data_IF_131329708751
#
_entry.id   IF_131329708751
#
_cell.length_a   1.000
_cell.length_b   1.000
_cell.length_c   1.000
_cell.angle_alpha   90.00
_cell.angle_beta   90.00
_cell.angle_gamma   90.00
#
_symmetry.space_group_name_H-M   'P 1'
#
loop_
_entity.id
_entity.type
_entity.pdbx_description
1 polymer ?
#
# COMPACT_ATOMS: atom_id res chain seq x y z
N UNK A 1 -17.84 23.65 -54.06
CA UNK A 1 -16.83 24.46 -53.79
C UNK A 1 -17.37 24.44 -52.44
N UNK A 2 -17.11 23.69 -51.62
CA UNK A 2 -16.56 23.59 -50.06
C UNK A 2 -15.96 24.66 -49.34
N UNK A 3 -16.53 25.56 -48.46
CA UNK A 3 -15.29 26.34 -47.88
C UNK A 3 -14.71 25.48 -46.88
N UNK A 4 -14.17 25.17 -46.99
CA UNK A 4 -13.22 24.42 -45.27
C UNK A 4 -12.31 25.21 -45.12
N UNK A 5 -14.31 25.08 -43.78
CA UNK A 5 -13.30 26.06 -42.13
C UNK A 5 -12.47 26.13 -41.51
N UNK A 6 -11.30 26.87 -41.50
CA UNK A 6 -9.88 26.38 -40.56
C UNK A 6 -10.50 26.59 -39.41
N UNK A 7 -9.94 25.34 -38.95
CA UNK A 7 -10.55 25.29 -37.52
C UNK A 7 -9.24 25.79 -36.69
N UNK A 8 -9.07 26.93 -36.32
CA UNK A 8 -7.81 27.56 -36.09
C UNK A 8 -8.11 27.49 -34.61
N UNK A 9 -7.31 26.53 -34.07
CA UNK A 9 -7.04 25.89 -32.10
C UNK A 9 -7.00 27.47 -31.57
N UNK A 10 -7.94 27.66 -30.28
CA UNK A 10 -7.42 28.96 -29.78
C UNK A 10 -6.30 29.46 -29.44
N UNK A 11 -5.76 30.43 -29.18
CA UNK A 11 -4.42 30.88 -28.76
C UNK A 11 -4.42 30.45 -27.65
N UNK A 12 -5.23 30.37 -26.52
CA UNK A 12 -4.63 29.74 -24.80
C UNK A 12 -4.25 28.22 -25.30
N UNK A 13 -4.95 27.84 -26.15
CA UNK A 13 -4.81 26.09 -26.23
C UNK A 13 -3.60 26.06 -26.82
N UNK A 14 -2.86 26.89 -27.82
CA UNK A 14 -2.05 26.75 -28.85
C UNK A 14 -1.00 27.12 -27.67
N UNK A 15 -0.91 28.05 -26.73
CA UNK A 15 0.25 28.55 -26.03
C UNK A 15 0.40 26.90 -24.91
N UNK A 16 -0.29 26.53 -24.54
CA UNK A 16 -0.01 25.69 -23.36
C UNK A 16 0.16 24.51 -24.26
N UNK A 17 -0.32 23.90 -25.16
CA UNK A 17 0.57 22.76 -25.92
C UNK A 17 1.87 23.36 -26.73
N UNK A 18 2.04 24.20 -27.02
CA UNK A 18 3.58 24.81 -27.10
C UNK A 18 4.48 24.64 -25.73
N UNK A 19 3.78 25.27 -24.25
CA UNK A 19 4.46 25.05 -23.16
C UNK A 19 4.57 24.17 -22.80
N UNK A 20 3.73 22.53 -22.69
CA UNK A 20 3.60 21.67 -22.43
C UNK A 20 5.08 20.89 -23.60
N UNK A 21 5.02 20.73 -24.65
CA UNK A 21 5.95 20.25 -25.56
C UNK A 21 7.60 20.72 -25.03
N UNK A 22 7.04 22.27 -24.76
CA UNK A 22 8.61 22.57 -24.77
C UNK A 22 9.13 21.64 -22.68
N UNK A 23 7.90 21.82 -22.10
CA UNK A 23 8.10 20.67 -21.08
C UNK A 23 8.57 19.69 -20.82
N UNK A 24 8.39 18.52 -22.30
CA UNK A 24 8.70 17.15 -22.02
C UNK A 24 9.94 17.59 -23.07
N UNK A 25 10.56 18.48 -23.48
CA UNK A 25 11.82 19.08 -24.05
C UNK A 25 12.76 19.05 -23.20
N UNK A 26 12.57 19.59 -22.06
CA UNK A 26 13.91 19.67 -20.89
C UNK A 26 14.59 18.38 -20.51
N UNK A 27 16.14 18.55 -20.63
CA UNK A 27 16.92 17.43 -19.93
C UNK A 27 16.47 17.25 -18.42
N UNK A 28 15.82 17.95 -17.89
CA UNK A 28 15.64 17.74 -16.25
C UNK A 28 14.65 17.00 -16.55
N UNK A 29 13.80 17.18 -17.21
CA UNK A 29 12.54 15.98 -17.42
C UNK A 29 12.40 14.50 -18.21
N UNK A 30 13.50 14.47 -18.93
CA UNK A 30 13.91 13.36 -19.79
C UNK A 30 14.23 12.20 -18.70
N UNK A 31 15.52 13.18 -18.08
CA UNK A 31 16.71 12.34 -17.39
C UNK A 31 15.46 11.96 -15.41
N UNK A 32 14.50 12.96 -15.28
CA UNK A 32 13.55 12.56 -14.35
C UNK A 32 13.02 11.51 -14.36
N UNK A 33 12.04 11.08 -15.92
CA UNK A 33 11.03 10.35 -16.05
C UNK A 33 11.94 9.25 -16.18
N UNK A 34 13.10 9.03 -17.22
CA UNK A 34 13.62 7.96 -17.10
C UNK A 34 13.95 7.30 -15.33
N UNK A 35 14.86 8.21 -14.60
CA UNK A 35 15.16 8.24 -13.53
C UNK A 35 13.99 7.54 -12.92
N UNK A 36 12.60 7.80 -12.69
CA UNK A 36 11.56 7.66 -11.94
C UNK A 36 10.61 5.98 -12.32
N UNK A 37 11.47 5.82 -14.08
CA UNK A 37 10.59 4.89 -14.46
C UNK A 37 11.23 3.50 -13.82
N UNK A 38 12.88 3.92 -13.74
CA UNK A 38 13.47 2.91 -13.50
C UNK A 38 13.66 1.94 -11.93
N UNK A 39 13.57 3.72 -11.14
CA UNK A 39 13.85 3.25 -9.94
C UNK A 39 12.02 2.53 -9.13
N UNK A 40 10.94 2.85 -10.20
CA UNK A 40 9.67 2.30 -9.50
C UNK A 40 9.34 0.98 -10.39
N UNK A 41 10.50 0.33 -11.52
CA UNK A 41 10.14 -0.30 -11.87
C UNK A 41 10.34 -1.54 -11.01
N UNK A 42 11.18 -1.20 -9.87
CA UNK A 42 11.39 -2.57 -8.42
C UNK A 42 10.91 -2.41 -7.62
N UNK A 43 9.65 -1.62 -7.62
CA UNK A 43 8.66 -1.46 -6.88
C UNK A 43 7.21 -1.86 -7.44
N UNK A 44 7.07 -2.11 -8.65
CA UNK A 44 5.91 -2.23 -9.12
C UNK A 44 5.19 -4.11 -9.12
N UNK A 45 6.01 -4.71 -9.28
CA UNK A 45 5.83 -6.38 -8.29
C UNK A 45 5.38 -6.47 -7.40
N UNK A 46 5.84 -5.77 -6.51
CA UNK A 46 5.41 -5.72 -5.09
C UNK A 46 4.06 -4.85 -4.97
N UNK A 47 4.11 -3.60 -5.74
CA UNK A 47 3.06 -3.19 -5.16
C UNK A 47 1.59 -3.90 -5.61
N UNK A 48 1.65 -4.66 -6.76
CA UNK A 48 0.88 -5.44 -7.16
C UNK A 48 0.35 -6.24 -6.55
N UNK A 49 1.35 -6.96 -5.96
CA UNK A 49 1.30 -8.19 -5.01
C UNK A 49 0.36 -8.12 -3.72
N UNK A 50 0.83 -7.01 -3.28
CA UNK A 50 0.28 -6.19 -2.17
C UNK A 50 -1.10 -5.94 -2.40
N UNK A 51 -1.54 -5.72 -3.53
CA UNK A 51 -2.85 -5.26 -3.56
C UNK A 51 -3.72 -6.52 -3.95
N UNK A 52 -2.87 -7.70 -4.09
CA UNK A 52 -4.25 -8.66 -3.94
C UNK A 52 -4.54 -9.25 -2.19
N UNK A 53 -6.17 -10.12 -2.50
CA UNK A 53 -6.29 -9.65 -1.15
C UNK A 53 -6.49 -11.33 -0.57
N UNK A 54 -5.70 -11.90 -0.95
CA UNK A 54 -5.40 -13.94 -0.24
C UNK A 54 -4.17 -13.34 -0.05
N UNK A 55 -3.25 -12.70 0.74
CA UNK A 55 -1.84 -12.80 1.12
C UNK A 55 -1.33 -13.49 2.47
N UNK A 56 -0.76 -13.97 2.61
CA UNK A 56 0.62 -14.09 3.73
C UNK A 56 1.41 -13.11 3.71
N UNK A 57 1.16 -12.60 4.66
CA UNK A 57 1.82 -11.00 4.78
C UNK A 57 2.92 -11.23 5.52
N UNK A 58 3.77 -12.70 5.87
CA UNK A 58 5.34 -12.75 6.02
C UNK A 58 5.48 -12.83 4.81
N UNK A 59 5.15 -13.78 3.94
CA UNK A 59 5.86 -13.60 2.78
C UNK A 59 5.86 -12.50 1.80
N UNK A 60 5.07 -11.01 2.10
CA UNK A 60 4.88 -10.15 1.72
C UNK A 60 6.21 -9.56 2.43
N UNK A 61 6.45 -9.65 3.48
CA UNK A 61 7.69 -8.93 4.45
C UNK A 61 8.58 -9.36 4.22
N UNK A 62 9.17 -10.30 3.38
CA UNK A 62 10.50 -10.92 2.82
C UNK A 62 10.33 -10.14 2.04
N UNK A 63 9.39 -9.91 0.89
CA UNK A 63 9.68 -9.12 -0.75
C UNK A 63 9.87 -8.07 -0.34
N UNK A 64 9.09 -7.36 0.79
CA UNK A 64 9.23 -5.79 1.19
C UNK A 64 10.80 -5.66 1.54
N UNK A 65 11.49 -6.72 2.45
CA UNK A 65 12.75 -6.76 2.56
C UNK A 65 13.73 -6.77 1.37
N UNK A 66 13.46 -7.62 0.37
CA UNK A 66 14.22 -7.80 -0.92
C UNK A 66 14.25 -6.53 -1.26
N UNK A 67 13.30 -6.11 -1.97
CA UNK A 67 12.92 -4.93 -2.34
C UNK A 67 13.89 -3.98 -1.91
N UNK A 68 13.24 -3.27 -0.62
CA UNK A 68 14.19 -2.29 -0.07
C UNK A 68 15.33 -2.45 0.02
N UNK A 69 16.25 -3.53 0.35
CA UNK A 69 17.50 -3.87 0.27
C UNK A 69 18.14 -3.53 -1.60
N UNK A 70 17.66 -4.36 -2.80
CA UNK A 70 17.24 -4.05 -3.88
C UNK A 70 17.66 -2.80 -4.19
N UNK A 71 16.98 -1.39 -3.54
CA UNK A 71 16.97 -0.02 -3.68
C UNK A 71 18.19 0.65 -3.02
N UNK A 72 18.01 -0.28 -1.91
CA UNK A 72 19.53 0.24 -1.07
C UNK A 72 20.79 -0.30 -2.09
N UNK A 73 21.02 -1.27 -2.66
CA UNK A 73 22.30 -1.32 -3.88
C UNK A 73 22.00 -0.88 -4.86
N UNK A 74 20.87 0.31 -5.21
CA UNK A 74 20.88 1.43 -6.40
C UNK A 74 21.32 2.11 -5.48
N UNK A 75 21.23 2.02 -4.77
CA UNK A 75 21.47 3.71 -4.16
C UNK A 75 23.18 3.62 -3.60
N UNK A 76 23.78 2.68 -3.08
CA UNK A 76 25.24 2.61 -3.11
C UNK A 76 25.97 2.72 -4.42
N UNK A 77 25.47 1.81 -4.85
CA UNK A 77 26.09 1.91 -6.74
C UNK A 77 25.53 2.76 -7.57
N UNK A 78 24.80 4.31 -6.67
CA UNK A 78 24.29 5.25 -7.61
C UNK A 78 25.31 5.54 -8.69
N UNK A 79 26.43 5.59 -8.68
CA UNK A 79 27.19 6.24 -9.76
C UNK A 79 27.32 5.74 -11.13
N UNK A 80 27.31 3.98 -11.24
CA UNK A 80 27.22 2.71 -12.07
C UNK A 80 26.24 3.06 -12.57
N UNK A 81 25.05 2.72 -11.84
CA UNK A 81 23.55 2.11 -12.58
C UNK A 81 23.04 3.81 -13.21
N UNK A 82 23.56 4.55 -12.58
CA UNK A 82 22.49 6.11 -12.80
C UNK A 82 23.35 6.35 -14.41
N UNK A 83 24.80 6.17 -14.88
CA UNK A 83 25.66 5.98 -15.87
C UNK A 83 24.74 5.11 -17.19
N UNK A 84 23.96 3.66 -16.50
CA UNK A 84 23.19 3.59 -17.64
C UNK A 84 21.97 3.75 -18.05
N UNK A 85 21.28 4.37 -16.82
CA UNK A 85 20.19 5.17 -17.09
C UNK A 85 19.94 6.81 -17.84
N UNK A 86 20.96 7.18 -17.54
CA UNK A 86 21.44 8.48 -18.28
C UNK A 86 21.78 8.31 -19.83
N UNK A 87 22.64 7.22 -20.00
CA UNK A 87 22.90 6.92 -21.66
C UNK A 87 21.39 6.26 -22.48
N UNK A 88 20.52 6.03 -21.55
CA UNK A 88 18.70 5.67 -22.10
C UNK A 88 17.99 7.11 -22.37
N UNK A 89 18.48 7.78 -21.41
CA UNK A 89 18.11 9.78 -21.49
C UNK A 89 18.25 10.12 -22.60
N UNK A 90 19.55 10.00 -22.89
CA UNK A 90 20.47 10.68 -24.22
C UNK A 90 20.10 9.97 -25.43
N UNK A 91 20.19 8.45 -25.67
CA UNK A 91 18.82 8.05 -26.72
C UNK A 91 17.54 8.41 -27.01
N UNK A 92 16.66 8.71 -25.86
CA UNK A 92 15.49 9.48 -25.79
C UNK A 92 15.46 10.68 -26.44
N UNK A 93 16.08 11.44 -25.95
CA UNK A 93 16.48 12.86 -26.17
C UNK A 93 16.67 12.98 -27.82
N UNK A 94 18.15 12.30 -28.23
CA UNK A 94 18.85 12.43 -29.55
C UNK A 94 17.46 11.73 -30.35
N UNK A 95 16.25 10.42 -30.40
CA UNK A 95 15.07 10.23 -31.10
C UNK A 95 14.41 11.18 -31.21
N UNK A 96 13.91 12.21 -29.89
CA UNK A 96 13.14 13.56 -29.98
C UNK A 96 13.90 14.64 -30.80
N UNK A 97 15.28 14.62 -31.49
CA UNK A 97 15.76 15.56 -31.57
C UNK A 97 16.04 16.51 -30.75
N UNK A 98 16.76 16.46 -29.88
CA UNK A 98 17.52 16.93 -28.72
C UNK A 98 18.33 16.36 -27.79
N UNK A 99 19.73 17.16 -27.60
CA UNK A 99 20.58 17.02 -26.96
C UNK A 99 20.28 17.14 -25.07
N UNK A 100 20.96 16.50 -24.39
CA UNK A 100 20.31 16.07 -22.43
C UNK A 100 22.01 16.85 -22.52
N UNK A 101 21.59 18.44 -21.99
CA UNK A 101 22.41 19.67 -21.48
C UNK A 101 21.99 19.88 -20.33
N UNK A 102 23.49 20.26 -19.38
CA UNK A 102 22.78 20.59 -18.29
C UNK A 102 21.99 21.76 -18.20
N UNK A 103 21.24 22.45 -16.96
CA UNK A 103 20.51 23.80 -16.94
C UNK A 103 21.81 24.85 -17.17
N UNK A 104 21.67 25.88 -17.10
CA UNK A 104 22.28 27.09 -16.76
C UNK A 104 22.38 27.26 -15.31
N UNK A 105 23.67 27.27 -14.92
CA UNK A 105 24.52 27.14 -13.51
C UNK A 105 24.70 29.13 -13.21
N UNK A 106 24.59 29.71 -12.13
CA UNK A 106 24.59 31.06 -11.99
C UNK A 106 25.08 31.20 -10.79
N UNK A 107 26.24 31.79 -10.65
CA UNK A 107 27.83 31.92 -9.53
C UNK A 107 26.77 32.01 -8.06
N UNK A 108 25.59 32.83 -8.29
CA UNK A 108 24.65 32.98 -7.08
C UNK A 108 23.40 32.34 -7.34
N UNK A 109 22.87 31.01 -6.67
CA UNK A 109 21.59 30.91 -7.01
C UNK A 109 20.98 31.09 -5.44
N UNK A 110 20.17 31.95 -5.01
CA UNK A 110 19.35 31.30 -4.12
C UNK A 110 18.00 30.70 -3.62
N UNK A 111 17.66 30.24 -4.90
CA UNK A 111 16.32 29.53 -4.65
C UNK A 111 16.31 27.97 -5.24
N UNK A 112 17.86 27.80 -5.88
CA UNK A 112 17.71 26.26 -6.37
C UNK A 112 19.40 25.57 -6.00
N UNK A 113 18.96 23.95 -5.68
CA UNK A 113 20.26 23.61 -5.32
C UNK A 113 21.56 23.43 -6.40
N UNK A 114 22.86 24.36 -6.16
CA UNK A 114 23.67 24.78 -6.95
C UNK A 114 24.67 23.35 -6.88
N UNK A 115 24.52 21.87 -7.44
CA UNK A 115 25.70 21.01 -7.36
C UNK A 115 26.58 21.32 -8.11
N UNK A 116 27.96 21.32 -7.43
CA UNK A 116 29.22 21.22 -8.48
C UNK A 116 29.01 19.95 -9.28
N UNK A 117 29.50 19.81 -10.97
CA UNK A 117 29.57 19.12 -11.43
C UNK A 117 30.28 19.11 -12.77
N UNK A 118 30.80 18.08 -13.02
CA UNK A 118 31.96 18.20 -14.33
C UNK A 118 31.53 18.08 -15.83
N UNK A 119 29.84 17.07 -15.24
CA UNK A 119 29.23 16.54 -16.84
C UNK A 119 28.07 16.76 -16.68
N UNK A 120 26.81 16.49 -17.72
CA UNK A 120 25.62 16.52 -17.39
C UNK A 120 25.22 15.14 -16.50
N UNK A 121 25.82 14.02 -16.77
CA UNK A 121 25.89 12.85 -15.81
C UNK A 121 25.90 13.10 -14.35
N UNK A 122 26.80 13.99 -14.03
CA UNK A 122 26.88 13.99 -12.33
C UNK A 122 26.19 15.17 -11.68
N UNK A 123 25.98 15.92 -12.64
CA UNK A 123 24.94 17.14 -12.42
C UNK A 123 23.66 16.05 -11.78
N UNK A 124 23.12 15.66 -13.00
CA UNK A 124 21.60 14.95 -12.30
C UNK A 124 21.44 14.04 -12.33
N UNK A 125 22.84 13.55 -11.16
CA UNK A 125 23.12 11.97 -10.53
C UNK A 125 22.88 12.77 -8.86
N UNK A 126 23.19 13.75 -8.62
CA UNK A 126 23.48 14.12 -7.74
C UNK A 126 21.97 15.29 -7.46
N UNK A 127 21.25 15.86 -8.35
CA UNK A 127 20.25 16.92 -8.62
C UNK A 127 18.91 15.83 -8.20
N UNK A 128 18.92 14.49 -9.15
CA UNK A 128 17.81 13.67 -9.30
C UNK A 128 17.67 12.69 -8.85
N UNK A 129 18.53 11.68 -9.20
CA UNK A 129 18.44 10.30 -8.87
C UNK A 129 18.74 9.84 -7.73
N UNK A 130 19.88 10.41 -6.73
CA UNK A 130 19.90 10.29 -5.31
C UNK A 130 19.43 10.67 -4.88
N UNK A 131 18.92 12.10 -4.67
CA UNK A 131 17.31 12.60 -3.99
C UNK A 131 15.92 11.66 -3.82
N UNK A 132 16.28 10.88 -5.37
CA UNK A 132 14.83 10.51 -6.05
C UNK A 132 15.10 8.87 -4.90
N UNK A 133 16.06 7.83 -4.61
CA UNK A 133 16.62 6.71 -4.42
C UNK A 133 16.52 7.00 -2.95
N UNK A 134 17.13 8.15 -2.66
CA UNK A 134 16.57 8.51 -0.90
C UNK A 134 14.95 8.45 -0.33
N UNK A 135 14.55 9.41 -1.42
CA UNK A 135 12.90 9.62 -0.88
C UNK A 135 12.36 7.90 -1.11
N UNK A 136 12.41 7.29 -1.88
CA UNK A 136 12.07 5.73 -2.13
C UNK A 136 12.41 5.17 -0.91
N UNK A 137 13.53 5.16 -0.40
CA UNK A 137 14.02 4.37 0.57
C UNK A 137 13.69 5.16 2.24
N UNK A 138 13.26 6.46 1.98
CA UNK A 138 12.47 7.20 3.00
C UNK A 138 11.21 6.59 3.09
N UNK A 139 10.46 6.27 2.27
CA UNK A 139 8.98 6.32 1.81
C UNK A 139 8.42 4.67 2.40
N UNK A 140 9.64 3.83 1.84
CA UNK A 140 9.31 2.45 2.08
C UNK A 140 9.47 2.06 3.28
N UNK A 141 10.88 2.36 4.12
CA UNK A 141 10.69 2.13 5.71
C UNK A 141 10.00 3.38 6.60
N UNK A 142 9.40 4.13 6.11
CA UNK A 142 8.33 4.77 6.93
C UNK A 142 6.97 4.29 6.96
N UNK A 143 6.59 3.41 5.86
CA UNK A 143 5.21 2.67 5.25
C UNK A 143 5.20 1.47 5.82
N UNK A 144 6.38 0.91 6.10
CA UNK A 144 6.58 -0.63 6.54
C UNK A 144 7.63 -0.88 8.26
N UNK A 145 7.65 0.52 8.48
CA UNK A 145 8.19 0.59 10.18
C UNK A 145 7.76 -1.01 10.86
N UNK A 146 6.44 -0.92 10.70
CA UNK A 146 5.95 -2.10 11.35
C UNK A 146 5.79 -3.44 11.27
N UNK A 147 5.65 -3.74 10.09
CA UNK A 147 5.71 -4.99 8.99
C UNK A 147 6.50 -6.01 9.37
N UNK A 148 7.82 -5.74 10.07
CA UNK A 148 8.42 -6.95 11.09
C UNK A 148 7.58 -7.15 12.30
N UNK A 149 7.13 -6.12 13.05
CA UNK A 149 5.83 -6.81 14.24
C UNK A 149 4.47 -7.53 13.44
N UNK A 150 4.39 -7.33 12.33
CA UNK A 150 3.27 -8.11 11.94
C UNK A 150 3.68 -9.05 11.42
N UNK A 151 4.77 -9.44 10.99
CA UNK A 151 5.43 -10.85 10.63
C UNK A 151 5.54 -11.76 11.25
N UNK A 152 6.31 -10.88 12.38
CA UNK A 152 6.56 -12.26 13.93
C UNK A 152 4.95 -12.77 14.36
N UNK A 153 4.24 -11.42 14.44
CA UNK A 153 2.63 -12.24 14.96
C UNK A 153 2.27 -13.00 14.20
N UNK A 154 2.66 -13.00 12.68
CA UNK A 154 1.91 -14.11 12.12
C UNK A 154 3.09 -15.52 11.64
N UNK A 155 3.76 -15.18 12.26
CA UNK A 155 4.43 -16.40 12.71
C UNK A 155 3.69 -17.51 13.17
N UNK A 156 2.98 -17.30 14.40
CA UNK A 156 1.80 -18.19 14.83
C UNK A 156 1.21 -18.92 13.95
N UNK A 157 1.07 -18.06 12.67
CA UNK A 157 0.38 -19.03 11.95
C UNK A 157 0.77 -20.49 11.24
N UNK A 158 0.07 -21.54 11.43
CA UNK A 158 0.60 -22.78 11.32
C UNK A 158 1.55 -23.29 10.30
N UNK A 159 1.02 -22.62 8.93
CA UNK A 159 1.71 -22.93 7.66
C UNK A 159 3.23 -22.34 7.19
N UNK A 160 3.02 -20.36 8.47
CA UNK A 160 4.50 -19.70 8.49
C UNK A 160 5.28 -20.27 9.82
N UNK A 161 4.50 -20.74 11.19
CA UNK A 161 5.26 -21.27 11.50
C UNK A 161 6.03 -22.43 12.07
N UNK A 162 5.79 -23.20 10.77
CA UNK A 162 6.82 -24.35 10.56
C UNK A 162 7.59 -24.13 9.45
N UNK A 163 7.57 -23.31 8.56
CA UNK A 163 8.57 -22.57 8.09
C UNK A 163 9.74 -22.09 8.78
N UNK A 164 9.48 -21.55 10.08
CA UNK A 164 10.29 -20.46 10.27
C UNK A 164 11.05 -21.18 11.57
N UNK A 165 10.26 -22.44 12.04
CA UNK A 165 11.00 -23.04 13.45
C UNK A 165 11.63 -24.51 13.12
N UNK A 166 12.42 -24.51 13.87
CA UNK A 166 13.30 -25.93 13.86
C UNK A 166 12.59 -27.48 15.11
N UNK A 167 12.70 -28.44 14.67
CA UNK A 167 12.39 -29.59 15.62
C UNK A 167 12.58 -29.49 17.21
N UNK A 168 12.42 -29.19 17.95
CA UNK A 168 12.80 -28.70 19.13
C UNK A 168 12.20 -27.76 19.94
N UNK A 169 13.20 -27.53 21.18
CA UNK A 169 12.61 -26.34 21.62
C UNK A 169 13.03 -24.44 20.75
N UNK A 170 12.02 -24.04 20.47
CA UNK A 170 12.56 -22.96 19.94
C UNK A 170 12.11 -21.47 20.92
N UNK A 171 13.23 -20.72 20.95
CA UNK A 171 13.10 -19.32 21.51
C UNK A 171 11.70 -18.92 20.56
N UNK A 172 10.97 -17.88 21.63
CA UNK A 172 9.92 -16.68 20.88
C UNK A 172 11.00 -15.72 20.38
N UNK A 173 10.27 -15.78 18.81
CA UNK A 173 10.78 -14.16 18.02
C UNK A 173 11.09 -13.47 18.85
N UNK A 174 12.06 -11.72 18.81
CA UNK A 174 11.75 -11.00 19.48
C UNK A 174 10.28 -10.17 19.17
N UNK A 175 10.14 -9.99 17.96
CA UNK A 175 8.73 -9.34 17.87
C UNK A 175 7.49 -9.70 18.66
N UNK A 176 7.73 -11.04 19.40
CA UNK A 176 6.33 -11.66 19.36
C UNK A 176 6.58 -11.46 21.16
N UNK A 177 8.06 -11.10 21.84
CA UNK A 177 7.77 -10.67 22.93
C UNK A 177 7.62 -9.07 23.29
N UNK A 178 8.32 -8.38 21.99
CA UNK A 178 8.14 -7.17 21.93
C UNK A 178 6.13 -7.03 22.20
N UNK A 179 5.55 -7.92 21.51
CA UNK A 179 4.42 -7.56 21.89
C UNK A 179 3.40 -8.14 22.78
N UNK A 180 3.88 -9.35 23.30
CA UNK A 180 3.99 -9.72 24.72
C UNK A 180 3.91 -8.63 25.89
N UNK A 181 4.77 -8.19 25.58
CA UNK A 181 4.81 -6.97 26.58
C UNK A 181 4.14 -5.75 26.79
N UNK A 182 3.89 -5.14 25.28
CA UNK A 182 3.13 -4.45 24.95
C UNK A 182 1.57 -4.64 24.96
N UNK A 183 1.14 -5.96 24.94
CA UNK A 183 -0.46 -6.41 25.26
C UNK A 183 0.10 -7.58 26.53
N UNK A 184 0.10 -6.89 27.79
CA UNK A 184 0.49 -7.60 29.49
C UNK A 184 -0.68 -7.16 29.40
N UNK A 185 -1.10 -6.45 29.31
CA UNK A 185 -2.76 -6.37 30.63
C UNK A 185 -3.75 -6.73 29.70
N UNK A 186 -3.58 -7.96 28.84
CA UNK A 186 -4.55 -8.17 27.40
C UNK A 186 -4.18 -9.73 27.44
N UNK A 187 -2.86 -10.12 27.54
CA UNK A 187 -2.63 -11.35 27.52
C UNK A 187 -3.21 -12.31 29.27
N UNK A 188 -3.44 -13.26 29.16
CA UNK A 188 -4.12 -14.16 29.94
C UNK A 188 -2.62 -14.56 31.49
N UNK A 189 -1.50 -14.80 30.87
CA UNK A 189 -0.61 -15.07 31.70
C UNK A 189 0.96 -15.11 30.20
N UNK A 190 1.70 -13.59 30.43
CA UNK A 190 3.04 -13.54 30.25
C UNK A 190 3.81 -15.04 30.15
N UNK A 191 4.35 -15.49 31.44
CA UNK A 191 4.78 -15.75 31.79
C UNK A 191 5.11 -17.44 31.11
N UNK A 192 3.76 -18.28 30.74
CA UNK A 192 3.55 -19.22 30.10
C UNK A 192 3.58 -19.19 28.82
N UNK A 193 3.42 -18.19 27.81
CA UNK A 193 3.74 -17.86 26.34
C UNK A 193 4.85 -18.62 25.54
N UNK A 194 5.88 -18.69 26.57
CA UNK A 194 7.20 -19.28 25.69
C UNK A 194 6.91 -21.33 25.66
N UNK A 195 6.38 -21.42 26.55
CA UNK A 195 6.20 -22.86 27.08
C UNK A 195 4.81 -23.49 26.04
N UNK A 196 3.47 -21.94 25.98
CA UNK A 196 2.71 -22.22 24.76
C UNK A 196 3.02 -22.56 23.60
N UNK A 197 4.08 -21.48 23.22
CA UNK A 197 4.69 -22.01 21.95
C UNK A 197 5.06 -22.75 21.53
N UNK A 198 6.24 -23.44 22.01
CA UNK A 198 7.17 -24.50 21.83
C UNK A 198 5.92 -25.53 22.12
N UNK A 199 4.56 -25.74 22.48
CA UNK A 199 3.35 -26.91 22.30
C UNK A 199 2.72 -26.28 21.52
N UNK A 200 2.75 -25.41 20.74
CA UNK A 200 2.33 -25.03 19.52
C UNK A 200 2.63 -25.44 18.45
N UNK A 201 3.93 -25.50 18.52
CA UNK A 201 4.49 -26.26 17.04
C UNK A 201 4.93 -27.43 17.32
N UNK A 202 4.78 -28.20 18.34
CA UNK A 202 4.87 -29.34 18.49
C UNK A 202 3.06 -30.07 18.27
N UNK A 203 2.28 -29.63 18.16
CA UNK A 203 1.02 -29.96 17.64
C UNK A 203 0.91 -29.77 16.48
N UNK A 204 1.49 -28.44 15.38
CA UNK A 204 1.38 -28.86 13.99
C UNK A 204 2.39 -29.48 12.99
N UNK A 205 3.72 -30.03 14.08
CA UNK A 205 4.25 -30.83 13.42
C UNK A 205 3.90 -32.01 13.73
N UNK A 206 2.85 -32.67 14.74
CA UNK A 206 2.53 -33.76 14.34
C UNK A 206 1.11 -34.45 13.27
N UNK A 207 0.50 -32.99 13.08
CA UNK A 207 -0.28 -32.78 12.01
C UNK A 207 0.58 -32.84 10.94
N UNK A 208 1.80 -32.54 10.42
CA UNK A 208 2.29 -32.70 9.04
C UNK A 208 2.72 -33.93 9.15
N UNK A 209 3.34 -34.15 10.16
CA UNK A 209 3.75 -35.72 9.84
C UNK A 209 3.23 -36.64 9.50
N UNK A 210 1.61 -36.56 10.07
CA UNK A 210 0.46 -37.62 10.39
C UNK A 210 0.81 -37.55 9.14
N UNK A 211 0.21 -35.93 8.03
CA UNK A 211 -0.56 -36.06 6.84
C UNK A 211 0.74 -36.29 6.22
N UNK A 212 2.11 -36.39 6.00
CA UNK A 212 3.51 -36.71 5.35
C UNK A 212 3.36 -38.79 5.77
N UNK A 213 2.87 -39.41 6.63
CA UNK A 213 2.64 -41.03 6.95
C UNK A 213 1.34 -41.22 5.99
N UNK A 214 0.30 -40.60 5.97
CA UNK A 214 -0.46 -40.72 5.17
C UNK A 214 -0.28 -40.79 3.66
N UNK A 215 0.33 -39.86 3.38
CA UNK A 215 0.89 -39.27 1.59
C UNK A 215 -0.12 -38.16 1.08
N UNK A 216 -0.66 -37.73 2.25
CA UNK A 216 -1.61 -36.84 1.94
C UNK A 216 -0.51 -34.95 2.13
N UNK A 217 -1.01 -34.17 1.43
CA UNK A 217 -0.97 -32.44 1.65
C UNK A 217 -1.49 -32.45 3.01
N UNK A 218 -0.71 -31.68 4.23
CA UNK A 218 -0.91 -31.56 5.33
C UNK A 218 -2.34 -30.06 5.40
N UNK A 219 -3.00 -30.01 5.54
CA UNK A 219 -4.05 -28.89 5.58
C UNK A 219 -4.09 -28.13 6.83
N UNK A 220 -2.65 -27.18 7.01
CA UNK A 220 -2.52 -26.36 7.81
C UNK A 220 -2.90 -24.96 7.40
N UNK A 221 -3.60 -24.48 8.49
CA UNK A 221 -3.91 -22.93 8.47
C UNK A 221 -3.18 -22.11 7.77
N UNK A 222 -3.45 -21.24 6.83
CA UNK A 222 -2.81 -20.23 6.27
C UNK A 222 -2.93 -19.04 6.68
N UNK A 223 -4.12 -18.44 7.20
CA UNK A 223 -4.68 -17.43 7.53
C UNK A 223 -4.83 -17.65 9.32
N UNK A 224 -4.67 -16.25 10.16
CA UNK A 224 -5.04 -15.97 11.13
C UNK A 224 -6.31 -16.75 11.67
N UNK A 225 -7.12 -16.40 11.23
CA UNK A 225 -8.76 -16.59 11.08
C UNK A 225 -8.69 -17.98 11.20
N UNK A 226 -8.32 -19.01 10.08
CA UNK A 226 -8.39 -20.09 9.91
C UNK A 226 -7.62 -21.24 11.12
N UNK A 227 -6.58 -20.27 11.71
CA UNK A 227 -5.66 -20.55 12.90
C UNK A 227 -6.57 -20.85 14.52
N UNK A 228 -7.17 -19.24 14.87
CA UNK A 228 -8.05 -19.44 15.82
C UNK A 228 -8.91 -20.59 15.42
N UNK A 229 -9.68 -20.74 14.60
CA UNK A 229 -10.88 -21.41 14.44
C UNK A 229 -10.70 -23.32 15.15
N UNK A 230 -9.15 -23.53 15.03
CA UNK A 230 -8.61 -24.57 15.51
C UNK A 230 -7.38 -24.68 16.83
N UNK A 231 -7.60 -23.19 17.45
CA UNK A 231 -7.47 -23.58 18.72
C UNK A 231 -7.84 -23.31 19.72
N UNK A 232 -7.57 -24.31 20.40
CA UNK A 232 -8.28 -24.24 21.83
C UNK A 232 -7.94 -23.51 22.78
N UNK A 233 -8.58 -22.53 23.02
CA UNK A 233 -9.03 -21.51 24.09
C UNK A 233 -8.06 -22.12 25.71
N UNK A 234 -8.54 -23.35 25.81
CA UNK A 234 -7.69 -24.03 27.28
C UNK A 234 -6.19 -24.33 27.51
N UNK A 235 -6.33 -25.23 25.98
CA UNK A 235 -4.86 -25.36 26.13
C UNK A 235 -3.61 -24.37 25.66
N UNK A 236 -4.15 -23.57 24.71
CA UNK A 236 -3.47 -21.92 24.54
C UNK A 236 -4.27 -20.89 24.63
N UNK A 237 -4.24 -20.30 25.73
CA UNK A 237 -4.88 -19.19 25.92
C UNK A 237 -4.29 -17.59 25.50
N UNK A 238 -2.74 -17.83 25.58
CA UNK A 238 -1.93 -16.57 25.08
C UNK A 238 -2.30 -16.51 23.53
N UNK A 239 -1.95 -17.77 22.88
CA UNK A 239 -1.75 -17.56 21.54
C UNK A 239 -3.39 -17.38 21.04
N UNK A 240 -4.29 -17.76 21.67
CA UNK A 240 -5.47 -17.66 20.96
C UNK A 240 -6.32 -16.26 21.17
N UNK A 241 -5.34 -15.35 22.32
CA UNK A 241 -5.57 -14.00 22.51
C UNK A 241 -5.35 -13.33 21.06
N UNK A 242 -3.77 -13.20 21.38
CA UNK A 242 -3.17 -12.91 20.04
C UNK A 242 -3.71 -12.88 18.99
N UNK A 243 -4.27 -14.01 18.06
CA UNK A 243 -4.49 -14.53 17.16
C UNK A 243 -5.89 -14.01 17.14
N UNK A 244 -6.57 -13.37 18.02
CA UNK A 244 -7.99 -12.53 17.70
C UNK A 244 -7.58 -11.29 17.67
N UNK A 245 -6.33 -11.02 18.77
CA UNK A 245 -6.07 -9.23 18.14
C UNK A 245 -5.27 -9.20 16.43
N UNK A 246 -4.73 -10.03 16.20
CA UNK A 246 -4.22 -10.08 14.72
C UNK A 246 -5.33 -10.21 13.97
N UNK A 247 -6.74 -10.95 14.11
CA UNK A 247 -7.76 -11.20 13.04
C UNK A 247 -8.54 -9.71 13.00
N UNK A 248 -8.32 -8.31 14.16
CA UNK A 248 -8.80 -7.11 14.23
C UNK A 248 -8.18 -6.01 13.51
N UNK A 249 -6.99 -6.67 13.08
CA UNK A 249 -5.80 -5.54 12.33
C UNK A 249 -6.38 -5.68 11.69
N UNK A 250 -6.39 -4.43 10.76
CA UNK A 250 -6.29 -4.27 9.37
C UNK A 250 -4.76 -4.68 8.85
N UNK A 251 -4.64 -5.56 8.36
CA UNK A 251 -3.41 -6.34 7.67
C UNK A 251 -2.66 -5.85 6.06
N UNK A 252 -3.91 -5.55 5.46
CA UNK A 252 -3.81 -4.76 4.44
C UNK A 252 -4.62 -3.42 3.94
N UNK A 253 -4.24 -2.66 3.70
CA UNK A 253 -4.31 -0.92 3.43
C UNK A 253 -5.49 -1.36 1.78
N UNK A 254 -5.59 -2.59 1.53
CA UNK A 254 -6.59 -2.77 0.10
C UNK A 254 -7.70 -2.99 0.47
N UNK A 255 -8.62 -2.68 1.81
CA UNK A 255 -10.08 -2.63 2.29
C UNK A 255 -10.36 -1.23 2.25
N UNK A 256 -9.23 -0.44 2.80
CA UNK A 256 -9.19 0.90 2.87
C UNK A 256 -9.36 1.60 0.91
N UNK A 257 -8.42 0.92 -0.15
CA UNK A 257 -8.61 1.28 -1.11
C UNK A 257 -9.56 1.09 -1.99
N UNK A 258 -10.36 0.06 -1.54
CA UNK A 258 -11.34 -0.49 -1.90
C UNK A 258 -12.67 1.03 -1.67
N UNK A 259 -12.47 1.40 -0.72
CA UNK A 259 -13.69 2.36 -0.14
C UNK A 259 -13.06 3.66 -1.03
N UNK A 260 -11.85 4.18 -0.78
CA UNK A 260 -11.24 5.50 -1.35
C UNK A 260 -11.52 4.95 -2.75
N UNK A 261 -11.31 3.95 -3.99
CA UNK A 261 -11.38 3.83 -5.25
C UNK A 261 -13.13 4.51 -5.65
N UNK A 262 -14.16 3.72 -4.58
CA UNK A 262 -15.56 4.30 -4.29
C UNK A 262 -15.73 5.37 -4.28
N UNK A 263 -14.91 6.45 -3.12
CA UNK A 263 -15.00 7.81 -2.84
C UNK A 263 -14.32 8.32 -4.66
N UNK A 264 -13.21 7.85 -5.29
CA UNK A 264 -12.86 8.97 -5.97
C UNK A 264 -14.00 9.15 -7.76
N UNK A 265 -14.78 8.14 -7.41
CA UNK A 265 -16.27 7.52 -7.76
C UNK A 265 -17.08 8.68 -7.40
N UNK A 266 -17.28 8.89 -5.99
CA UNK A 266 -18.71 10.05 -5.99
C UNK A 266 -17.61 11.74 -5.76
N UNK A 267 -16.52 11.72 -5.68
CA UNK A 267 -16.23 13.08 -5.73
C UNK A 267 -15.07 12.69 -6.58
N UNK A 268 -15.39 13.33 -8.20
CA UNK A 268 -14.76 13.63 -9.52
C UNK A 268 -13.90 14.77 -9.04
N UNK A 269 -13.11 15.00 -9.92
CA UNK A 269 -12.16 16.36 -9.99
C UNK A 269 -13.43 17.74 -10.14
N UNK A 270 -14.08 17.23 -11.17
CA UNK A 270 -15.06 18.51 -11.74
C UNK A 270 -16.17 18.97 -10.94
N UNK A 271 -16.46 18.08 -9.78
CA UNK A 271 -17.67 17.58 -8.88
C UNK A 271 -17.38 17.41 -7.28
N UNK A 272 -16.44 18.89 -6.74
CA UNK A 272 -15.87 19.32 -5.68
C UNK A 272 -16.88 20.08 -4.50
N UNK A 273 -17.99 19.91 -4.61
CA UNK A 273 -18.82 20.62 -3.68
C UNK A 273 -19.86 19.30 -2.89
N UNK A 274 -19.61 19.27 -2.07
CA UNK A 274 -20.18 18.64 -1.51
C UNK A 274 -19.94 18.43 0.11
N UNK A 275 -21.39 18.38 0.90
CA UNK A 275 -20.87 18.16 2.52
C UNK A 275 -20.44 16.89 3.04
N UNK A 276 -19.56 16.65 4.00
CA UNK A 276 -19.20 16.20 4.63
C UNK A 276 -20.42 14.80 4.69
N UNK A 277 -21.81 14.71 5.70
CA UNK A 277 -22.24 13.85 6.33
C UNK A 277 -22.96 13.83 4.86
N UNK A 278 -23.01 13.93 3.70
CA UNK A 278 -24.09 13.35 2.14
C UNK A 278 -22.60 12.75 1.55
N UNK A 279 -20.87 13.26 2.03
CA UNK A 279 -19.87 12.31 1.17
C UNK A 279 -20.12 10.74 1.90
N UNK A 280 -20.35 10.74 3.34
CA UNK A 280 -20.02 9.83 4.11
C UNK A 280 -21.45 8.85 4.08
N UNK A 281 -22.57 9.54 4.01
CA UNK A 281 -23.79 8.58 3.39
C UNK A 281 -23.80 8.08 2.23
N UNK A 282 -23.02 8.53 0.76
CA UNK A 282 -23.10 7.87 -0.58
C UNK A 282 -21.81 7.22 -0.45
N UNK A 283 -20.73 7.07 0.34
CA UNK A 283 -19.76 6.36 0.33
C UNK A 283 -19.88 4.87 1.43
N UNK A 284 -21.01 5.19 2.05
CA UNK A 284 -21.58 3.88 2.84
C UNK A 284 -22.09 3.25 1.85
N UNK A 285 -23.11 3.81 1.35
CA UNK A 285 -24.26 2.98 0.24
C UNK A 285 -23.37 2.47 -0.63
N UNK A 286 -22.76 2.94 -1.18
CA UNK A 286 -21.39 2.66 -2.24
C UNK A 286 -20.91 1.12 -1.91
N UNK A 287 -20.39 1.50 -0.99
CA UNK A 287 -19.55 0.64 -0.25
C UNK A 287 -20.21 -0.93 -0.03
N UNK A 288 -21.22 -0.91 0.50
CA UNK A 288 -22.27 -1.88 1.34
C UNK A 288 -23.47 -2.07 0.16
N UNK A 289 -23.57 -1.68 -1.00
CA UNK A 289 -24.31 -2.02 -2.17
C UNK A 289 -25.00 -3.06 -2.14
N UNK A 290 -24.42 -4.40 -1.88
CA UNK A 290 -24.61 -6.10 -1.86
C UNK A 290 -25.53 -6.54 -0.47
N UNK A 291 -25.90 -5.58 0.48
CA UNK A 291 -26.73 -5.50 1.66
C UNK A 291 -28.14 -5.29 1.49
N UNK A 292 -28.70 -6.01 1.41
CA UNK A 292 -30.77 -5.86 1.48
C UNK A 292 -30.31 -5.03 3.02
N UNK A 293 -30.99 -3.49 2.20
CA UNK A 293 -31.66 -2.57 3.55
C UNK A 293 -33.35 -2.65 3.23
N UNK A 294 -33.87 -3.22 4.50
CA UNK A 294 -35.23 -2.88 4.97
C UNK A 294 -35.41 -1.54 4.92
N UNK A 295 -36.70 -1.42 3.63
CA UNK A 295 -37.25 -0.74 3.59
C UNK A 295 -37.98 0.68 4.38
N UNK A 296 -38.83 -0.67 5.28
CA UNK A 296 -39.80 -0.49 6.30
C UNK A 296 -39.13 0.26 7.25
N UNK A 297 -37.66 -0.25 7.49
CA UNK A 297 -37.59 0.26 9.08
C UNK A 297 -36.01 1.49 8.44
N UNK A 298 -36.27 1.94 7.45
CA UNK A 298 -35.90 3.09 6.96
C UNK A 298 -36.74 4.43 6.95
N UNK A 299 -37.56 3.97 6.60
CA UNK A 299 -39.19 4.83 6.83
C UNK A 299 -39.74 5.14 8.22
N UNK A 300 -39.80 4.05 8.70
CA UNK A 300 -39.69 4.57 10.10
C UNK A 300 -38.69 5.04 10.59
N UNK A 301 -37.29 5.25 10.59
CA UNK A 301 -36.31 5.86 11.26
C UNK A 301 -36.68 7.18 10.81
N UNK A 302 -36.81 7.45 9.77
CA UNK A 302 -37.00 8.67 8.84
C UNK A 302 -38.15 9.16 9.69
N UNK A 303 -39.29 8.89 9.92
CA UNK A 303 -40.72 9.58 10.54
C UNK A 303 -39.84 9.64 12.05
N UNK A 304 -39.28 8.78 12.77
CA UNK A 304 -38.84 8.90 13.84
C UNK A 304 -38.09 10.40 13.95
N UNK A 305 -37.28 10.39 13.30
CA UNK A 305 -35.97 11.43 13.46
C UNK A 305 -36.66 12.98 12.85
N UNK A 306 -37.49 12.86 11.56
CA UNK A 306 -38.25 13.76 11.16
C UNK A 306 -39.69 14.15 11.49
N UNK A 307 -40.80 14.12 12.50
CA UNK A 307 -41.65 13.96 12.82
C UNK A 307 -42.78 15.14 12.43
N UNK A 308 -42.32 16.23 12.17
CA UNK A 308 -42.65 17.42 11.60
C UNK A 308 -43.03 17.19 9.89
N UNK A 309 -41.82 16.39 9.13
CA UNK A 309 -41.91 16.64 7.64
C UNK A 309 -42.72 15.30 7.39
N UNK A 310 -43.22 14.43 7.92
CA UNK A 310 -44.45 13.66 7.77
C UNK A 310 -45.39 13.77 8.05
N UNK A 311 -45.78 14.44 8.74
CA UNK A 311 -47.39 15.76 9.01
C UNK A 311 -47.52 16.72 7.93
N UNK A 312 -46.66 17.44 7.19
CA UNK A 312 -46.81 18.22 6.05
C UNK A 312 -47.22 17.59 5.19
N UNK A 313 -47.21 16.35 4.59
CA UNK A 313 -47.49 15.71 3.82
C UNK A 313 -48.67 15.33 3.50
N UNK A 314 -49.23 14.46 4.66
CA UNK A 314 -50.36 14.29 4.78
C UNK A 314 -51.40 15.47 5.31
N UNK A 315 -51.10 16.40 5.57
CA UNK A 315 -51.77 17.68 5.60
C UNK A 315 -52.67 18.12 3.87
N UNK A 316 -51.36 17.99 3.20
CA UNK A 316 -51.43 18.54 1.89
C UNK A 316 -52.13 17.45 0.86
N UNK A 317 -52.08 16.01 1.46
CA UNK A 317 -53.28 15.30 0.58
C UNK A 317 -54.84 15.27 0.97
N UNK A 318 -54.88 16.09 2.34
CA UNK A 318 -56.52 16.21 3.11
C UNK A 318 -57.07 17.27 2.58
N UNK A 319 -56.19 17.89 1.92
CA UNK A 319 -56.59 19.32 1.32
C UNK A 319 -56.52 19.72 -0.37
N UNK A 320 -56.22 18.16 -0.74
CA UNK A 320 -57.24 18.11 -2.41
C UNK A 320 -58.10 17.31 -2.59
#
# INVERSE_FOLDING_TARGET
MGEEGSDKWDSDSLTRASGMLNSLQYSSFIVAFVTARKGLQYIKPLTVKLQTVARDIALAHQEIAEVTTCIQHLRSNAEATFFQWFGEAERIATAAGFDVSMPRQCQRQTLRDNHPANNSESYFRASIAIPFLDHLLSELNSRFQHSKLAADVLSLVPETLLQNTVAGFNAIPEGLESLATLWDTDLPDHGSLEAEYNRWISKWRSVQDEAAAEGKEAHLPATAAAALGKCDEQMYPNISTILRQLCTLPVTTSEVERSISRLKTIKTYLRSSTAEDRLNGLALMRIHYDRDVNVSNVVDRFAAKFRTRMMLQATRMLNQ
#
